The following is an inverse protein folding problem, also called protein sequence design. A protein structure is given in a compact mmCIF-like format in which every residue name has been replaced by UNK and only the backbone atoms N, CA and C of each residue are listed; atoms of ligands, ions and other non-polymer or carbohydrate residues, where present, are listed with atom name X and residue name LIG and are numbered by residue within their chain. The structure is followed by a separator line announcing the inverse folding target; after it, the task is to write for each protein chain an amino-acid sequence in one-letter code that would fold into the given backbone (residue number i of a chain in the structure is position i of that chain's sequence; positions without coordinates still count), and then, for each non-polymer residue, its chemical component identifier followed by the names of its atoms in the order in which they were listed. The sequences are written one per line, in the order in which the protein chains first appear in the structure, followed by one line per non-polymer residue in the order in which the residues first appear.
data_IF_607244954351
#
_entry.id   IF_607244954351
#
_cell.length_a   1.000
_cell.length_b   1.000
_cell.length_c   1.000
_cell.angle_alpha   90.00
_cell.angle_beta   90.00
_cell.angle_gamma   90.00
#
_symmetry.space_group_name_H-M   'P 1'
#
loop_
_entity.id
_entity.type
_entity.pdbx_description
1 polymer ?
#
# COMPACT_ATOMS: atom_id res chain seq x y z
N UNK A 1 3.59 0.01 -19.32
CA UNK A 1 4.37 -0.09 -18.14
C UNK A 1 3.93 0.38 -17.01
N UNK A 2 3.10 1.16 -17.24
CA UNK A 2 2.57 1.71 -15.33
C UNK A 2 2.26 0.27 -14.29
N UNK A 3 1.41 -0.82 -15.22
CA UNK A 3 0.78 -1.81 -14.92
C UNK A 3 2.21 -2.32 -13.71
N UNK A 4 3.56 -2.41 -14.54
CA UNK A 4 4.86 -2.72 -13.85
C UNK A 4 5.25 -2.01 -13.04
N UNK A 5 4.79 -1.06 -13.15
CA UNK A 5 5.78 0.31 -12.02
C UNK A 5 4.63 0.38 -11.27
N UNK A 6 3.32 -0.42 -10.89
CA UNK A 6 2.56 -0.05 -9.62
C UNK A 6 2.91 -1.35 -8.90
N UNK A 7 3.53 -2.48 -9.31
CA UNK A 7 3.14 -4.13 -9.54
C UNK A 7 2.36 -4.45 -9.37
N UNK A 8 1.62 -4.39 -10.61
CA UNK A 8 0.14 -5.38 -10.51
C UNK A 8 0.25 -6.82 -10.80
N UNK A 9 -0.30 -7.52 -10.39
CA UNK A 9 -0.40 -9.04 -10.26
C UNK A 9 -0.76 -9.04 -11.95
N UNK A 10 0.17 -9.71 -12.77
CA UNK A 10 1.20 -11.11 -12.29
C UNK A 10 2.51 -10.18 -12.29
N UNK A 11 2.73 -8.69 -12.83
CA UNK A 11 3.82 -8.57 -13.74
C UNK A 11 4.04 -7.72 -12.46
N UNK A 12 4.80 -8.15 -11.45
CA UNK A 12 4.59 -7.38 -9.42
C UNK A 12 5.97 -8.15 -9.12
N UNK A 13 6.66 -9.53 -9.93
CA UNK A 13 7.42 -10.35 -9.13
C UNK A 13 8.88 -9.77 -8.82
N UNK A 14 8.88 -8.75 -9.85
CA UNK A 14 10.50 -8.01 -9.76
C UNK A 14 10.78 -6.81 -8.43
N UNK A 15 9.47 -6.92 -7.90
CA UNK A 15 9.76 -5.86 -6.52
C UNK A 15 10.33 -5.97 -5.03
N UNK A 16 9.85 -7.27 -5.37
CA UNK A 16 10.38 -8.68 -3.48
C UNK A 16 11.72 -8.03 -3.92
N UNK A 17 12.31 -8.79 -4.98
CA UNK A 17 13.73 -9.48 -5.20
C UNK A 17 14.42 -7.65 -5.19
N UNK A 18 13.92 -6.75 -5.70
CA UNK A 18 14.48 -5.51 -6.03
C UNK A 18 14.49 -5.14 -4.54
N UNK A 19 13.49 -5.26 -3.57
CA UNK A 19 13.93 -4.71 -2.22
C UNK A 19 14.65 -5.33 -1.43
N UNK A 20 14.90 -6.48 -1.81
CA UNK A 20 16.07 -7.35 -0.91
C UNK A 20 17.62 -7.03 -1.42
N UNK A 21 17.55 -6.80 -2.67
CA UNK A 21 19.41 -6.48 -3.12
C UNK A 21 19.42 -5.19 -2.84
N UNK A 22 18.36 -4.27 -2.75
CA UNK A 22 18.52 -2.72 -2.48
C UNK A 22 19.16 -2.67 -1.06
N UNK A 23 19.76 -1.38 -0.94
CA UNK A 23 20.12 -0.73 0.31
C UNK A 23 18.98 -0.47 1.03
N UNK A 24 18.82 0.04 2.24
CA UNK A 24 17.78 0.09 3.26
C UNK A 24 17.35 1.76 2.23
N UNK A 25 18.12 2.86 1.92
CA UNK A 25 17.93 3.99 1.97
C UNK A 25 16.66 3.48 0.12
N UNK A 26 17.45 2.92 -0.74
CA UNK A 26 16.95 2.68 -1.83
C UNK A 26 15.01 1.44 -1.76
N UNK A 27 15.07 0.78 -0.78
CA UNK A 27 14.20 0.02 -0.90
C UNK A 27 13.07 1.54 0.30
N UNK A 28 13.59 2.54 0.74
CA UNK A 28 12.74 3.59 1.42
C UNK A 28 11.99 4.42 -0.18
N UNK A 29 13.26 4.65 -0.96
CA UNK A 29 12.82 5.68 -2.19
C UNK A 29 11.96 4.39 -3.01
N UNK A 30 12.13 3.64 -3.45
CA UNK A 30 11.60 2.50 -4.24
C UNK A 30 9.86 2.16 -3.69
N UNK A 31 9.64 1.81 -2.17
CA UNK A 31 8.65 1.89 -2.30
C UNK A 31 7.33 3.36 -1.64
N UNK A 32 8.42 4.08 -1.25
CA UNK A 32 7.64 5.86 -0.86
C UNK A 32 7.37 6.47 -1.88
N UNK A 33 7.82 6.29 -3.42
CA UNK A 33 7.95 7.18 -4.24
C UNK A 33 7.36 6.39 -5.55
N UNK A 34 8.61 5.84 -6.00
CA UNK A 34 8.56 4.69 -7.06
C UNK A 34 7.58 4.14 -7.75
N UNK A 35 7.14 3.25 -6.87
CA UNK A 35 5.75 2.35 -6.94
C UNK A 35 4.62 3.56 -7.48
N UNK A 36 4.01 4.88 -6.87
CA UNK A 36 3.45 5.66 -7.14
C UNK A 36 3.23 6.27 -8.42
N UNK A 37 4.76 6.24 -9.33
CA UNK A 37 4.70 6.99 -10.27
C UNK A 37 3.69 5.79 -11.41
N UNK A 38 3.38 4.58 -11.14
CA UNK A 38 2.64 3.58 -11.64
C UNK A 38 1.01 4.24 -11.41
N UNK A 39 0.87 4.81 -10.16
CA UNK A 39 -0.98 4.80 -9.99
C UNK A 39 -0.60 6.45 -10.88
N UNK A 40 0.24 7.43 -10.27
CA UNK A 40 -0.03 8.56 -11.16
C UNK A 40 -0.26 8.79 -12.66
N UNK A 41 0.78 7.43 -13.67
CA UNK A 41 0.54 7.41 -14.90
C UNK A 41 -1.17 6.88 -15.19
N UNK A 42 -1.39 5.62 -14.45
CA UNK A 42 -2.60 5.48 -14.89
C UNK A 42 -3.81 6.69 -14.76
N UNK A 43 -3.78 7.82 -13.54
CA UNK A 43 -4.66 8.85 -13.38
C UNK A 43 -4.60 9.90 -14.77
N UNK A 44 -3.17 9.64 -14.60
CA UNK A 44 -2.40 11.48 -15.48
C UNK A 44 -3.24 11.32 -17.16
N UNK A 45 -3.05 9.79 -17.72
CA UNK A 45 -2.39 9.21 -19.03
C UNK A 45 -3.88 8.42 -19.36
N UNK A 46 -3.56 7.22 -18.65
CA UNK A 46 -4.94 5.94 -19.33
C UNK A 46 -6.11 6.40 -19.04
N UNK A 47 -6.75 6.89 -18.13
CA UNK A 47 -7.90 7.50 -17.86
C UNK A 47 -8.48 8.69 -18.85
N UNK A 48 -7.39 10.08 -19.30
CA UNK A 48 -7.98 10.97 -19.86
C UNK A 48 -7.89 10.44 -20.98
N UNK A 49 -6.81 9.97 -21.91
CA UNK A 49 -6.44 9.75 -22.88
C UNK A 49 -7.16 8.69 -23.67
N UNK A 50 -7.56 7.75 -22.82
CA UNK A 50 -8.11 6.43 -23.54
C UNK A 50 -8.88 5.96 -22.37
N UNK A 51 -10.17 6.85 -22.49
CA UNK A 51 -11.16 6.58 -21.36
C UNK A 51 -12.25 5.32 -21.74
N UNK A 52 -12.32 4.67 -23.24
CA UNK A 52 -12.82 3.71 -23.93
C UNK A 52 -12.07 2.09 -22.98
N UNK A 53 -10.64 2.78 -23.78
CA UNK A 53 -10.22 1.09 -23.48
C UNK A 53 -9.94 1.40 -21.98
N UNK A 54 -9.90 1.86 -21.14
CA UNK A 54 -9.98 1.60 -19.70
C UNK A 54 -10.76 1.25 -19.12
N UNK A 55 -12.18 1.62 -20.01
CA UNK A 55 -13.43 1.19 -19.60
C UNK A 55 -13.56 -0.26 -19.58
N UNK A 56 -13.41 -1.17 -21.02
CA UNK A 56 -13.36 -1.99 -21.24
C UNK A 56 -12.02 -2.80 -20.38
N UNK A 57 -11.17 -2.32 -19.94
CA UNK A 57 -10.21 -3.20 -19.09
C UNK A 57 -10.89 -3.14 -17.85
N UNK A 58 -11.46 -2.35 -17.69
CA UNK A 58 -12.06 -1.98 -16.11
C UNK A 58 -11.89 -3.56 -15.32
N UNK A 59 -13.14 -4.85 -16.01
CA UNK A 59 -13.54 -5.90 -15.50
C UNK A 59 -12.14 -6.76 -15.08
N UNK A 60 -11.62 -6.24 -15.88
CA UNK A 60 -10.08 -7.49 -15.57
C UNK A 60 -9.10 -6.80 -14.68
N UNK A 61 -9.00 -5.38 -14.97
CA UNK A 61 -7.77 -4.62 -13.69
C UNK A 61 -9.08 -5.02 -12.13
N UNK A 62 -9.94 -4.74 -12.24
CA UNK A 62 -10.51 -5.55 -11.06
C UNK A 62 -10.19 -6.77 -9.95
N UNK A 63 -10.10 -8.03 -10.89
CA UNK A 63 -9.98 -9.29 -11.05
C UNK A 63 -8.40 -9.52 -10.49
N UNK A 64 -7.58 -8.90 -11.56
CA UNK A 64 -5.72 -8.73 -11.10
C UNK A 64 -6.14 -8.50 -10.49
N UNK A 65 -6.39 -7.16 -9.57
CA UNK A 65 -6.16 -6.39 -7.79
C UNK A 65 -6.83 -6.67 -6.83
N UNK A 66 -7.87 -7.79 -7.21
CA UNK A 66 -8.43 -8.62 -5.94
C UNK A 66 -7.58 -9.93 -6.12
N UNK A 67 -7.26 -11.00 -7.35
CA UNK A 67 -6.24 -11.81 -7.01
C UNK A 67 -4.59 -10.76 -6.38
N UNK A 68 -4.02 -9.76 -6.69
CA UNK A 68 -2.91 -9.29 -5.91
C UNK A 68 -3.48 -9.09 -4.91
N UNK A 69 -4.69 -8.49 -4.34
CA UNK A 69 -4.57 -8.76 -3.31
C UNK A 69 -4.73 -9.71 -1.87
N UNK A 70 -5.31 -10.44 -2.41
CA UNK A 70 -5.70 -11.92 -1.57
C UNK A 70 -4.24 -12.84 -1.69
N UNK A 71 -3.75 -13.05 -2.95
CA UNK A 71 -2.33 -13.92 -3.15
C UNK A 71 -1.36 -13.38 -2.74
N UNK A 72 -0.89 -12.22 -2.88
CA UNK A 72 0.44 -11.74 -2.16
C UNK A 72 0.12 -11.28 -0.45
N UNK A 73 -0.78 -11.34 -0.13
CA UNK A 73 -1.00 -11.41 1.54
C UNK A 73 -0.45 -12.76 1.90
N UNK A 74 -1.56 -14.00 1.00
CA UNK A 74 -0.63 -14.98 1.59
C UNK A 74 0.39 -15.42 1.28
N UNK A 75 1.35 -14.96 0.32
CA UNK A 75 2.52 -15.13 0.06
C UNK A 75 3.25 -14.53 1.31
N UNK A 76 2.98 -13.16 1.51
CA UNK A 76 3.81 -12.52 2.61
C UNK A 76 3.41 -13.38 3.58
N UNK A 77 2.48 -13.73 4.39
CA UNK A 77 2.66 -14.19 5.39
C UNK A 77 3.79 -15.66 5.48
N UNK A 78 3.78 -16.42 4.59
CA UNK A 78 4.76 -17.25 4.75
C UNK A 78 6.91 -17.00 3.85
N UNK A 79 6.25 -15.34 4.09
CA UNK A 79 8.12 -15.06 4.01
C UNK A 79 8.86 -15.06 5.06
N UNK A 80 10.09 -15.42 5.13
CA UNK A 80 11.15 -15.64 6.19
C UNK A 80 11.83 -14.29 5.70
N UNK A 81 12.28 -13.38 4.87
CA UNK A 81 12.94 -12.23 5.01
C UNK A 81 11.62 -11.36 5.04
N UNK A 82 12.30 -10.32 6.13
CA UNK A 82 11.32 -9.39 6.16
C UNK A 82 11.54 -8.11 5.30
N UNK A 83 12.18 -7.82 4.75
CA UNK A 83 11.84 -7.00 3.71
C UNK A 83 11.30 -7.83 2.42
N UNK A 84 10.90 -8.96 1.93
CA UNK A 84 10.14 -9.57 0.88
C UNK A 84 8.91 -10.10 1.59
N UNK A 85 8.28 -10.25 2.73
CA UNK A 85 7.36 -9.69 3.65
C UNK A 85 7.17 -8.26 3.70
N UNK A 86 7.06 -7.28 3.46
CA UNK A 86 7.13 -5.85 3.60
C UNK A 86 6.39 -5.70 1.88
N UNK A 87 7.58 -5.97 1.23
CA UNK A 87 7.54 -5.87 -0.17
C UNK A 87 6.19 -6.30 -1.32
N UNK A 88 5.82 -7.63 -0.22
CA UNK A 88 4.30 -8.60 -0.85
C UNK A 88 3.19 -7.72 -0.29
N UNK A 89 3.03 -7.00 0.98
CA UNK A 89 2.02 -6.50 2.00
C UNK A 89 2.43 -5.25 0.77
N UNK A 90 3.12 -4.85 -0.08
CA UNK A 90 3.48 -3.11 -0.75
C UNK A 90 2.34 -4.24 -2.19
N UNK A 91 2.74 -4.87 -2.64
CA UNK A 91 2.08 -5.44 -4.04
C UNK A 91 0.62 -5.23 -3.52
N UNK A 92 0.24 -6.02 -2.20
CA UNK A 92 -1.66 -5.94 -2.00
C UNK A 92 -2.16 -4.66 -2.03
N UNK A 93 -1.62 -3.71 -1.34
CA UNK A 93 -1.90 -2.19 -1.34
C UNK A 93 -2.05 -1.60 -2.37
N UNK A 94 -1.13 -1.47 -3.50
CA UNK A 94 -1.28 -1.31 -4.72
C UNK A 94 -2.32 -2.08 -5.36
N UNK A 95 -3.03 -2.81 -5.20
CA UNK A 95 -4.03 -3.49 -5.62
C UNK A 95 -5.26 -2.74 -5.18
N UNK A 96 -5.37 -2.02 -3.95
CA UNK A 96 -6.63 -1.76 -3.45
C UNK A 96 -6.34 0.21 -4.57
N UNK A 97 -5.25 0.23 -4.38
CA UNK A 97 -4.57 1.96 -5.40
C UNK A 97 -5.38 1.14 -6.91
N UNK A 98 -5.15 0.41 -7.45
CA UNK A 98 -5.48 -0.36 -9.29
C UNK A 98 -6.83 -0.31 -9.12
N UNK A 99 -7.62 -0.76 -7.73
CA UNK A 99 -8.90 -0.91 -8.32
C UNK A 99 -9.74 0.33 -7.95
N UNK A 100 -9.22 1.13 -7.02
CA UNK A 100 -9.79 2.58 -6.64
C UNK A 100 -9.50 3.17 -7.89
N UNK A 101 -8.54 2.76 -8.82
CA UNK A 101 -7.94 4.44 -10.00
C UNK A 101 -9.72 3.82 -10.76
N UNK A 102 -9.40 2.38 -11.71
CA UNK A 102 -10.53 1.72 -12.45
C UNK A 102 -11.83 1.81 -11.73
N UNK A 103 -12.01 1.92 -10.79
CA UNK A 103 -13.87 2.19 -10.29
C UNK A 103 -13.98 3.39 -10.96
N UNK A 104 -13.68 4.65 -11.46
CA UNK A 104 -13.77 5.73 -11.95
C UNK A 104 -14.80 6.35 -11.18
N UNK A 105 -15.13 6.39 -9.86
CA UNK A 105 -15.82 7.11 -9.36
C UNK A 105 -14.76 8.04 -8.55
N UNK A 106 -15.59 9.14 -7.55
CA UNK A 106 -14.98 10.32 -6.41
C UNK A 106 -14.39 9.58 -5.08
N UNK A 107 -15.19 8.54 -4.80
CA UNK A 107 -14.25 7.75 -3.70
C UNK A 107 -13.35 7.19 -4.16
N UNK A 108 -13.82 6.42 -4.69
CA UNK A 108 -12.03 5.45 -5.28
C UNK A 108 -10.56 5.84 -5.60
N UNK A 109 -11.34 6.67 -6.62
CA UNK A 109 -9.90 7.84 -7.15
C UNK A 109 -9.55 8.29 -5.61
N UNK A 110 -9.99 9.61 -5.28
CA UNK A 110 -9.49 10.08 -3.83
C UNK A 110 -9.02 8.92 -3.06
N UNK A 111 -9.54 7.93 -2.57
CA UNK A 111 -9.02 6.95 -2.01
C UNK A 111 -7.81 6.44 -2.26
N UNK A 112 -7.60 5.99 -3.72
CA UNK A 112 -6.32 5.62 -4.74
C UNK A 112 -5.00 6.79 -4.25
N UNK A 113 -5.65 7.66 -4.07
CA UNK A 113 -4.51 8.67 -4.29
C UNK A 113 -4.15 8.72 -3.14
N UNK A 114 -4.96 8.97 -1.88
CA UNK A 114 -5.08 8.78 -0.65
C UNK A 114 -3.97 7.44 0.13
N UNK A 115 -4.37 6.57 -0.72
CA UNK A 115 -3.43 5.24 0.13
C UNK A 115 -1.98 5.81 -0.70
N UNK A 116 -1.87 6.52 -2.02
CA UNK A 116 -0.81 6.26 -2.20
C UNK A 116 0.14 6.89 -1.68
N UNK A 117 -0.49 7.87 -1.20
CA UNK A 117 0.19 8.89 0.04
C UNK A 117 0.42 8.41 1.36
N UNK A 118 -0.94 7.97 1.71
CA UNK A 118 -0.47 7.04 3.09
C UNK A 118 0.65 5.78 3.37
N UNK A 119 0.50 5.33 1.86
CA UNK A 119 1.74 3.81 1.98
C UNK A 119 3.06 4.31 1.76
N UNK A 120 3.17 5.41 0.95
CA UNK A 120 4.34 6.27 1.28
C UNK A 120 5.01 6.27 2.61
N UNK A 121 4.25 7.36 3.31
CA UNK A 121 4.71 7.45 4.95
C UNK A 121 4.80 5.88 5.85
N UNK A 122 4.50 5.10 5.27
CA UNK A 122 3.63 3.73 6.58
C UNK A 122 5.16 3.17 6.29
N UNK A 123 4.72 2.32 4.58
CA UNK A 123 6.15 1.67 4.14
C UNK A 123 7.36 2.08 4.02
N UNK A 124 7.37 3.29 4.36
CA UNK A 124 8.96 3.60 4.16
C UNK A 124 9.03 3.85 5.63
N UNK A 125 8.54 3.88 6.15
CA UNK A 125 8.73 3.93 7.87
C UNK A 125 9.09 2.22 8.08
N UNK A 126 8.47 1.39 7.31
CA UNK A 126 8.08 -0.18 7.88
C UNK A 126 10.13 -0.75 7.42
N UNK A 127 10.01 0.16 5.82
CA UNK A 127 11.32 -0.66 5.52
C UNK A 127 12.68 0.34 6.62
N UNK A 128 12.68 1.16 7.06
CA UNK A 128 13.37 1.83 7.95
C UNK A 128 13.03 0.91 9.24
N UNK A 129 12.65 0.71 9.77
CA UNK A 129 12.03 -0.07 10.83
C UNK A 129 13.54 -1.48 10.92
N UNK A 130 12.82 -1.95 9.34
CA UNK A 130 14.26 -2.95 9.12
C UNK A 130 15.35 -3.04 9.06
N UNK A 131 15.90 -1.54 8.33
CA UNK A 131 17.47 -0.94 8.54
C UNK A 131 17.66 -0.87 9.67
N UNK A 132 17.11 -0.14 10.76
CA UNK A 132 17.43 0.03 12.12
C UNK A 132 17.85 -1.24 12.49
N UNK A 133 17.45 -2.23 12.40
CA UNK A 133 17.92 -3.85 13.33
C UNK A 133 18.70 -4.47 12.49
N UNK A 134 18.60 -4.42 10.81
CA UNK A 134 19.46 -4.42 9.89
C UNK A 134 20.87 -4.01 9.99
N UNK A 135 21.19 -2.40 10.47
CA UNK A 135 22.41 -1.83 10.71
C UNK A 135 22.96 -2.71 11.69
N UNK A 136 22.13 -3.27 12.84
CA UNK A 136 22.66 -3.76 14.18
C UNK A 136 23.37 -5.54 13.85
N UNK A 137 22.35 -5.99 13.29
CA UNK A 137 22.72 -7.97 13.08
C UNK A 137 23.11 -8.11 11.65
N UNK A 138 23.03 -7.32 10.62
CA UNK A 138 23.59 -7.75 8.95
C UNK A 138 22.66 -8.67 8.85
N UNK A 139 21.46 -9.16 9.41
CA UNK A 139 20.26 -9.97 9.20
C UNK A 139 19.05 -9.68 8.78
N UNK A 140 18.22 -10.42 7.66
CA UNK A 140 16.84 -9.74 7.71
C UNK A 140 16.02 -11.29 8.28
N UNK A 141 16.58 -12.40 8.39
CA UNK A 141 15.77 -13.42 8.42
C UNK A 141 14.76 -12.78 9.50
N UNK A 142 13.51 -13.36 9.76
CA UNK A 142 13.05 -13.42 10.51
C UNK A 142 13.39 -14.55 12.08
N UNK A 143 13.50 -15.49 11.54
CA UNK A 143 14.15 -16.24 12.49
C UNK A 143 15.42 -15.50 13.17
N UNK A 144 16.29 -14.79 12.90
CA UNK A 144 17.61 -14.13 13.61
C UNK A 144 16.60 -13.51 14.54
N UNK A 145 15.61 -13.14 15.04
CA UNK A 145 14.89 -11.97 15.87
C UNK A 145 14.02 -13.02 16.92
N UNK A 146 13.61 -11.87 17.91
CA UNK A 146 12.95 -12.43 19.06
C UNK A 146 13.15 -12.14 20.26
N UNK A 147 12.06 -11.77 21.22
CA UNK A 147 11.88 -10.52 22.10
C UNK A 147 12.80 -9.52 22.30
N UNK A 148 12.95 -8.52 21.16
CA UNK A 148 13.52 -7.49 20.90
C UNK A 148 12.35 -6.14 21.81
N UNK A 149 11.37 -5.91 22.05
CA UNK A 149 10.72 -5.10 23.36
C UNK A 149 11.36 -5.35 24.40
N UNK A 150 12.33 -6.58 25.20
CA UNK A 150 13.05 -6.55 26.25
C UNK A 150 14.12 -5.74 26.33
N UNK A 151 14.70 -5.30 25.15
CA UNK A 151 15.99 -4.01 25.26
C UNK A 151 15.70 -3.42 24.11
N UNK A 152 14.80 -2.97 23.20
CA UNK A 152 14.41 -2.24 22.48
C UNK A 152 13.08 -1.84 22.58
N UNK A 153 12.53 -1.30 24.03
CA UNK A 153 11.17 -0.78 23.63
C UNK A 153 10.95 0.18 22.87
N UNK A 154 11.77 1.36 22.44
CA UNK A 154 11.12 2.37 21.73
C UNK A 154 10.98 1.89 20.59
N UNK A 155 11.79 0.22 20.36
CA UNK A 155 11.69 0.37 18.73
C UNK A 155 10.60 -0.59 18.39
N UNK A 156 10.49 -0.99 19.46
CA UNK A 156 8.92 -1.84 19.65
C UNK A 156 7.86 -1.18 19.33
N UNK A 157 7.78 -0.07 20.17
CA UNK A 157 6.85 1.24 19.85
C UNK A 157 7.05 1.49 18.35
N UNK A 158 7.47 2.04 18.02
CA UNK A 158 7.22 2.31 16.78
C UNK A 158 7.18 1.73 15.53
N UNK A 159 7.68 0.40 15.81
CA UNK A 159 7.10 -0.38 14.99
C UNK A 159 5.68 -0.98 14.50
N UNK A 160 5.39 -1.07 15.77
CA UNK A 160 3.76 -1.76 16.26
C UNK A 160 3.07 -0.85 15.46
N UNK A 161 3.19 0.67 16.04
CA UNK A 161 2.85 1.70 15.37
C UNK A 161 2.32 2.00 14.00
N UNK A 162 3.78 1.51 13.14
CA UNK A 162 3.57 1.32 11.48
C UNK A 162 3.03 0.06 11.46
N UNK A 163 3.08 -0.98 12.36
CA UNK A 163 2.38 -2.27 11.71
C UNK A 163 1.23 -2.13 11.63
N UNK A 164 0.68 -1.55 13.06
CA UNK A 164 -1.37 -0.77 12.77
C UNK A 164 -1.58 0.05 11.91
N UNK A 165 -0.55 1.20 11.60
CA UNK A 165 -0.99 1.72 10.51
C UNK A 165 -1.12 0.97 9.26
N UNK A 166 -0.06 -0.36 9.05
CA UNK A 166 -0.25 -0.77 7.78
C UNK A 166 -1.38 -1.78 7.54
N UNK A 167 -1.91 -2.13 8.57
CA UNK A 167 -3.11 -3.00 8.83
C UNK A 167 -4.66 -2.28 8.48
N UNK A 168 -4.28 -0.61 8.34
CA UNK A 168 -5.21 0.33 8.72
C UNK A 168 -6.24 0.62 9.59
N UNK A 169 -5.26 1.01 10.83
CA UNK A 169 -5.88 1.30 12.24
C UNK A 169 -6.72 2.56 11.94
N UNK A 170 -7.71 2.42 12.19
CA UNK A 170 -8.82 3.79 12.27
C UNK A 170 -8.06 5.02 13.38
N UNK A 171 -7.90 6.48 12.73
CA UNK A 171 -7.27 6.97 13.44
C UNK A 171 -5.73 7.13 12.65
N UNK A 172 -5.29 6.39 12.31
CA UNK A 172 -4.16 6.13 11.09
C UNK A 172 -4.60 6.69 9.34
N UNK A 173 -3.75 7.12 8.69
CA UNK A 173 -3.97 7.73 7.25
C UNK A 173 -4.05 5.97 6.25
N UNK A 174 -3.84 5.43 6.52
CA UNK A 174 -3.78 3.84 5.98
C UNK A 174 -5.34 3.27 5.89
N UNK A 175 -6.26 3.30 7.04
CA UNK A 175 -7.04 3.58 6.98
C UNK A 175 -8.01 4.12 6.60
N UNK A 176 -7.94 5.59 5.76
CA UNK A 176 -8.62 6.53 5.21
C UNK A 176 -8.77 5.64 3.66
N UNK A 177 -7.49 6.14 2.79
CA UNK A 177 -6.92 5.20 1.90
C UNK A 177 -7.79 4.00 1.36
N UNK A 178 -7.49 2.94 2.12
CA UNK A 178 -8.26 1.47 1.85
C UNK A 178 -9.99 1.48 1.83
N UNK A 179 -10.14 2.44 3.17
CA UNK A 179 -11.67 2.25 3.24
C UNK A 179 -12.32 3.26 2.49
N UNK A 180 -11.95 4.22 1.57
CA UNK A 180 -11.92 5.04 0.51
C UNK A 180 -12.11 4.12 -0.54
N UNK A 181 -11.22 3.38 -1.20
CA UNK A 181 -11.36 2.79 -2.28
C UNK A 181 -12.50 1.65 -2.23
N UNK A 182 -12.30 0.64 -0.68
CA UNK A 182 -13.72 0.01 -1.08
C UNK A 182 -14.88 -0.06 -0.79
N UNK A 183 -14.91 1.95 -0.35
CA UNK A 183 -16.62 1.89 -0.16
C UNK A 183 -16.88 2.25 -2.03
N UNK A 184 -15.42 3.22 -2.35
CA UNK A 184 -15.59 3.21 -4.36
C UNK A 184 -16.05 2.38 -4.83
N UNK A 185 -15.27 0.62 -4.75
CA UNK A 185 -15.33 -0.29 -5.77
C UNK A 185 -16.67 -0.90 -5.32
N UNK A 186 -16.59 -0.97 -3.85
CA UNK A 186 -18.39 -1.08 -3.96
C UNK A 186 -20.14 -1.03 -4.32
N UNK A 187 -19.27 0.24 -4.83
CA UNK A 187 -20.75 0.81 -5.70
C UNK A 187 -20.83 0.65 -7.07
N UNK A 188 -19.46 0.55 -7.62
CA UNK A 188 -19.52 -0.77 -9.29
C UNK A 188 -19.24 -1.86 -8.98
N UNK A 189 -18.60 -3.10 -8.00
CA UNK A 189 -18.65 -4.41 -8.25
C UNK A 189 -18.60 -4.67 -6.80
N UNK A 190 -19.59 -5.18 -6.15
CA UNK A 190 -19.59 -5.92 -5.04
C UNK A 190 -18.51 -7.19 -4.42
N UNK A 191 -18.90 -7.61 -6.16
CA UNK A 191 -18.36 -9.27 -5.60
C UNK A 191 -16.53 -8.82 -5.54
N UNK A 192 -16.19 -8.17 -6.46
CA UNK A 192 -14.59 -7.28 -6.42
C UNK A 192 -14.16 -7.44 -4.90
N UNK A 193 -15.55 -5.92 -4.42
CA UNK A 193 -15.08 -5.25 -3.00
C UNK A 193 -15.16 -6.32 -1.74
N UNK A 194 -15.69 -7.54 -2.01
CA UNK A 194 -16.19 -8.87 -0.90
C UNK A 194 -14.45 -9.15 -1.08
N UNK A 195 -13.69 -9.75 -2.04
CA UNK A 195 -12.70 -10.13 -2.17
C UNK A 195 -11.63 -9.21 -1.50
N UNK A 196 -11.52 -7.68 -1.85
CA UNK A 196 -10.85 -6.43 -1.08
C UNK A 196 -10.41 -6.76 0.00
N UNK A 197 -12.20 -6.74 1.02
CA UNK A 197 -12.48 -6.76 2.31
C UNK A 197 -11.50 -7.73 2.97
N UNK A 198 -11.77 -8.91 2.03
CA UNK A 198 -10.25 -10.40 2.80
C UNK A 198 -9.05 -9.82 2.65
N UNK A 199 -8.80 -8.76 2.31
CA UNK A 199 -7.20 -8.30 2.40
C UNK A 199 -7.21 -7.81 3.60
N UNK A 200 -8.20 -6.98 4.21
CA UNK A 200 -7.70 -6.48 5.13
C UNK A 200 -8.06 -7.53 6.33
N UNK A 201 -7.72 -8.59 6.48
CA UNK A 201 -8.10 -9.35 7.74
C UNK A 201 -6.26 -9.96 7.33
N UNK A 202 -6.30 -10.63 6.28
CA UNK A 202 -4.74 -10.99 5.86
C UNK A 202 -3.98 -10.28 6.02
N UNK A 203 -3.95 -8.69 6.02
CA UNK A 203 -2.99 -7.57 6.77
C UNK A 203 -2.70 -7.92 7.82
N UNK A 204 -3.99 -7.78 8.38
CA UNK A 204 -3.75 -8.01 10.38
C UNK A 204 -2.77 -9.70 10.16
N UNK A 205 -3.34 -10.24 9.65
CA UNK A 205 -2.90 -11.56 9.88
C UNK A 205 -0.95 -11.68 9.67
N UNK A 206 -0.72 -10.79 8.34
CA UNK A 206 1.06 -11.38 7.93
C UNK A 206 1.47 -9.97 9.25
N UNK A 207 1.37 -8.84 8.90
CA UNK A 207 1.59 -7.87 9.98
C UNK A 207 1.99 -8.56 11.72
N UNK A 208 0.55 -8.61 11.97
CA UNK A 208 1.05 -9.30 13.08
C UNK A 208 2.06 -10.28 13.18
N UNK A 209 1.65 -11.41 12.59
CA UNK A 209 2.77 -12.20 12.73
C UNK A 209 4.42 -12.06 12.93
N UNK A 210 4.31 -11.04 11.57
CA UNK A 210 5.76 -10.42 11.80
C UNK A 210 6.05 -10.03 12.93
N UNK A 211 5.31 -9.32 13.46
CA UNK A 211 5.71 -7.91 14.74
C UNK A 211 5.85 -9.10 15.83
N UNK A 212 5.10 -10.45 16.15
CA UNK A 212 5.03 -11.23 17.04
C UNK A 212 6.47 -11.94 17.17
N UNK A 213 7.03 -12.76 16.08
CA UNK A 213 7.95 -13.12 15.58
C UNK A 213 9.14 -12.22 16.10
N UNK A 214 9.45 -11.01 15.94
CA UNK A 214 10.85 -10.08 15.71
C UNK A 214 10.48 -9.56 17.06
N UNK A 215 9.50 -8.98 17.77
CA UNK A 215 9.44 -8.02 18.61
C UNK A 215 9.13 -9.11 20.15
N UNK A 216 8.22 -9.72 19.95
CA UNK A 216 7.61 -10.51 21.06
C UNK A 216 8.16 -11.53 21.64
N UNK A 217 8.14 -12.29 22.81
CA UNK A 217 8.35 -13.61 23.18
C UNK A 217 9.76 -13.04 24.05
N UNK A 218 10.21 -14.32 24.85
CA UNK A 218 11.35 -14.05 25.24
C UNK A 218 12.76 -13.97 24.70
N UNK A 219 14.01 -13.37 25.10
CA UNK A 219 14.99 -13.16 24.91
C UNK A 219 16.26 -14.29 25.01
N UNK A 220 15.95 -15.43 23.86
CA UNK A 220 16.70 -16.17 24.12
C UNK A 220 17.73 -16.51 23.23
N UNK A 221 18.11 -15.39 22.14
CA UNK A 221 19.64 -15.57 21.41
C UNK A 221 20.04 -14.45 22.10
N UNK A 222 21.65 -15.09 22.67
CA UNK A 222 22.70 -14.17 23.29
C UNK A 222 22.83 -13.02 22.12
N UNK A 223 23.10 -13.31 20.55
CA UNK A 223 23.66 -11.98 19.61
C UNK A 223 22.64 -11.01 19.79
N UNK A 224 21.14 -11.12 20.44
CA UNK A 224 20.61 -10.25 20.44
C UNK A 224 20.96 -9.22 22.04
N UNK A 225 21.18 -9.83 22.67
CA UNK A 225 21.29 -9.14 24.20
C UNK A 225 22.27 -8.00 24.28
N UNK A 226 23.18 -7.51 23.19
CA UNK A 226 24.08 -6.55 23.01
C UNK A 226 23.34 -5.48 22.34
N UNK A 227 22.42 -5.69 22.00
CA UNK A 227 21.80 -4.18 21.08
C UNK A 227 21.02 -3.49 21.51
N UNK A 228 21.71 -2.34 21.46
CA UNK A 228 20.98 -0.59 21.73
C UNK A 228 19.79 -1.00 20.98
N UNK A 229 19.06 0.10 21.92
CA UNK A 229 17.82 0.91 21.62
C UNK A 229 18.11 1.79 20.51
N UNK A 230 17.01 2.37 19.38
CA UNK A 230 17.11 3.69 18.75
C UNK A 230 17.74 5.31 19.30
N UNK A 231 18.85 5.10 18.65
CA UNK A 231 19.18 6.39 18.62
C UNK A 231 18.39 7.37 18.79
N UNK A 232 18.78 8.91 19.26
CA UNK A 232 18.03 9.88 18.95
C UNK A 232 17.95 10.33 17.72
N UNK A 233 19.11 10.54 17.06
CA UNK A 233 18.92 10.49 15.26
C UNK A 233 17.74 9.53 15.16
N UNK A 234 17.67 8.32 14.47
CA UNK A 234 16.73 7.51 14.43
C UNK A 234 15.30 8.05 14.89
N UNK A 235 14.93 7.92 16.43
CA UNK A 235 13.63 8.49 16.15
C UNK A 235 13.05 9.74 16.36
N UNK A 236 14.63 11.03 15.39
CA UNK A 236 14.08 12.15 15.38
C UNK A 236 13.41 11.94 13.39
N UNK A 237 14.36 11.12 12.74
CA UNK A 237 13.82 10.24 11.19
C UNK A 237 12.17 9.76 11.05
N UNK A 238 12.41 9.25 12.13
CA UNK A 238 10.44 8.75 12.29
C UNK A 238 9.78 9.80 13.03
N UNK A 239 10.02 10.30 13.82
CA UNK A 239 8.86 11.55 14.51
C UNK A 239 8.21 12.27 13.30
N UNK A 240 8.60 12.40 12.23
CA UNK A 240 7.67 13.47 11.20
C UNK A 240 6.77 12.32 10.04
N UNK A 241 7.07 10.83 10.38
CA UNK A 241 6.80 9.79 9.43
C UNK A 241 5.26 9.41 10.56
N UNK A 242 5.48 9.74 11.44
CA UNK A 242 4.51 8.90 12.55
C UNK A 242 3.47 10.23 12.92
N UNK A 243 3.71 11.62 12.83
CA UNK A 243 2.93 13.01 12.60
C UNK A 243 1.94 12.86 11.66
N UNK A 244 2.94 12.71 10.35
CA UNK A 244 1.48 12.73 9.31
C UNK A 244 0.96 11.73 9.12
N UNK A 245 1.29 10.21 9.62
CA UNK A 245 0.31 9.31 9.56
C UNK A 245 -0.61 9.79 10.54
N UNK A 246 -0.54 9.99 11.34
CA UNK A 246 -2.04 10.61 12.51
C UNK A 246 -2.63 11.89 12.26
N UNK A 247 -1.96 12.49 11.51
CA UNK A 247 -2.53 14.31 11.11
C UNK A 247 -3.48 13.87 10.05
N UNK A 248 -2.88 12.96 9.28
CA UNK A 248 -3.66 12.25 7.62
C UNK A 248 -4.90 11.20 8.55
N UNK A 249 -4.68 10.35 8.91
CA UNK A 249 -5.36 9.61 9.64
C UNK A 249 -6.66 10.46 10.27
N UNK A 250 -6.57 11.49 11.27
CA UNK A 250 -6.88 12.06 11.81
C UNK A 250 -8.03 13.51 11.06
N UNK A 251 -7.04 14.23 10.23
CA UNK A 251 -7.70 15.30 9.47
C UNK A 251 -7.06 14.77 7.73
N UNK A 252 -8.46 14.18 7.33
CA UNK A 252 -7.81 13.15 6.40
C UNK A 252 -8.36 14.28 4.89
N UNK A 253 -9.23 15.49 5.25
CA UNK A 253 -9.67 17.07 4.60
C UNK A 253 -8.59 17.97 3.93
N UNK A 254 -7.53 17.33 5.00
CA UNK A 254 -6.26 18.31 4.54
C UNK A 254 -5.59 17.78 3.17
N UNK A 255 -6.53 16.90 2.30
CA UNK A 255 -5.65 16.24 1.56
C UNK A 255 -6.54 16.10 0.54
N UNK A 256 -7.57 15.84 0.68
CA UNK A 256 -9.30 15.40 0.22
C UNK A 256 -9.72 16.51 -0.50
N UNK A 257 -9.81 17.84 0.25
CA UNK A 257 -10.21 19.68 -0.26
C UNK A 257 -9.45 19.62 -1.33
N UNK A 258 -7.90 19.13 -1.57
CA UNK A 258 -7.03 19.52 -2.29
C UNK A 258 -6.75 18.88 -3.90
N UNK A 259 -7.46 17.61 -3.31
CA UNK A 259 -7.19 16.97 -4.41
C UNK A 259 -9.19 16.49 -5.34
N UNK A 260 -9.84 16.73 -4.65
CA UNK A 260 -11.46 16.34 -5.16
C UNK A 260 -11.53 17.11 -6.43
N UNK A 261 -11.88 18.57 -6.46
CA UNK A 261 -11.77 19.59 -7.47
C UNK A 261 -11.14 18.79 -9.07
N UNK A 262 -10.10 17.97 -8.55
CA UNK A 262 -9.37 17.62 -10.07
C UNK A 262 -9.93 16.18 -10.04
N UNK A 263 -10.13 15.49 -9.48
CA UNK A 263 -10.59 14.09 -9.36
C UNK A 263 -11.96 14.00 -9.84
N UNK A 264 -13.30 14.95 -9.50
CA UNK A 264 -14.39 15.64 -10.07
C UNK A 264 -14.31 15.93 -11.19
N UNK A 265 -13.60 16.42 -11.90
CA UNK A 265 -13.23 16.88 -13.00
C UNK A 265 -12.81 15.74 -13.99
N UNK A 266 -11.85 14.94 -13.48
CA UNK A 266 -11.81 13.71 -14.43
C UNK A 266 -12.38 12.89 -14.66
N UNK A 267 -13.34 12.90 -13.15
CA UNK A 267 -14.42 11.62 -13.28
C UNK A 267 -15.58 12.32 -14.03
N UNK A 268 -16.14 13.38 -14.23
CA UNK A 268 -16.12 13.93 -15.19
C UNK A 268 -16.47 13.61 -16.79
N UNK A 269 -15.07 13.81 -17.41
CA UNK A 269 -14.70 13.89 -18.68
C UNK A 269 -14.77 12.25 -18.72
N UNK A 270 -14.59 11.51 -18.12
CA UNK A 270 -14.40 10.08 -18.31
C UNK A 270 -15.96 9.53 -18.54
N UNK A 271 -16.30 9.65 -18.20
CA UNK A 271 -17.99 9.42 -18.46
C UNK A 271 -18.33 9.82 -19.47
N UNK A 272 -18.36 11.52 -19.88
CA UNK A 272 -18.58 12.05 -20.71
C UNK A 272 -18.49 11.75 -22.00
N UNK A 273 -17.41 11.19 -22.05
CA UNK A 273 -16.20 10.34 -23.04
C UNK A 273 -17.32 9.01 -23.54
N UNK A 274 -17.31 8.38 -22.69
CA UNK A 274 -18.31 6.97 -22.75
C UNK A 274 -18.96 6.98 -23.25
N UNK A 275 -20.33 8.23 -22.44
CA UNK A 275 -21.46 8.03 -22.91
C UNK A 275 -21.44 8.40 -24.51
N UNK A 276 -20.86 9.47 -24.77
CA UNK A 276 -20.81 10.18 -25.91
C UNK A 276 -20.15 8.65 -27.43
N UNK A 277 -19.87 7.89 -26.55
CA UNK A 277 -18.93 6.57 -27.29
C UNK A 277 -20.42 5.42 -28.00
N UNK A 278 -21.25 5.29 -26.57
CA UNK A 278 -22.15 4.41 -26.99
C UNK A 278 -23.47 5.25 -27.45
N UNK A 279 -23.20 6.53 -27.57
CA UNK A 279 -24.01 6.86 -28.33
C UNK A 279 -24.27 6.78 -30.27
N UNK A 280 -22.61 7.21 -30.33
CA UNK A 280 -21.95 6.48 -31.62
C UNK A 280 -22.53 5.49 -32.02
N UNK A 281 -21.68 4.38 -31.39
CA UNK A 281 -22.32 2.75 -31.42
C UNK A 281 -23.56 2.57 -31.70
N UNK A 282 -24.96 3.31 -31.06
CA UNK A 282 -26.00 3.04 -30.83
C UNK A 282 -26.77 3.56 -32.56
N UNK A 283 -26.57 4.92 -32.71
CA UNK A 283 -26.76 5.53 -34.30
C UNK A 283 -26.11 4.40 -35.07
N UNK A 284 -24.97 3.83 -35.25
CA UNK A 284 -24.45 3.41 -36.24
C UNK A 284 -24.81 1.84 -36.49
N UNK A 285 -25.86 1.47 -34.54
CA UNK A 285 -26.56 -0.03 -35.08
C UNK A 285 -27.98 0.10 -35.72
N UNK A 286 -28.25 1.38 -35.60
CA UNK A 286 -29.99 1.54 -36.60
C UNK A 286 -29.91 2.08 -38.04
N UNK A 287 -28.79 2.15 -38.52
CA UNK A 287 -28.55 2.51 -39.88
C UNK A 287 -27.93 1.25 -40.80
#
# INVERSE_FOLDING_TARGET
SFAVKMPMWPVHTWLPDAHVQAPTAGSVVLAAILLKMGGYGFLRFSLPMFPIGASEMTNLVFWLSAIAIVYTSLVALVQEDMKKLIAYSSVAHMGYVTMGIFAANQQGIDGAIFQMLSHGFISGALFLCVGVIYDRMHTREIEAYGGLVNIMPSYALIFMFFTMANVGLPGTSGFVGEFLTLVGIFQVNTWVALFATSGVILSAAYALWLYRRVVMGDLIKEALRSLKDMSFREKTIFAPLIFFTLLLGIYPALVLDIIGPSVETLVAGYHEEIDASKLVQTSMLKN
#
